data_IF_180803247240
#
_entry.id   IF_180803247240
#
_cell.length_a   1.000
_cell.length_b   1.000
_cell.length_c   1.000
_cell.angle_alpha   90.00
_cell.angle_beta   90.00
_cell.angle_gamma   90.00
#
_symmetry.space_group_name_H-M   'P 1'
#
loop_
_entity.id
_entity.type
_entity.pdbx_description
1 polymer ?
#
# COMPACT_ATOMS: atom_id res chain seq x y z
N UNK A 1 1.31 0.96 -1.57
CA UNK A 1 1.33 -0.14 -2.20
C UNK A 1 1.29 0.10 -3.57
N UNK A 2 2.23 -0.38 -4.42
CA UNK A 2 2.28 -0.35 -5.67
C UNK A 2 1.91 -1.60 -6.56
N UNK A 3 0.92 -2.07 -7.25
CA UNK A 3 1.24 -3.92 -7.81
C UNK A 3 1.12 -3.21 -9.50
N UNK A 4 2.04 -4.26 -9.79
CA UNK A 4 2.90 -3.79 -11.30
C UNK A 4 1.20 -4.43 -11.99
N UNK A 5 0.92 -3.47 -13.01
CA UNK A 5 -0.41 -3.42 -13.86
C UNK A 5 -0.11 -4.63 -15.14
N UNK A 6 -0.05 -5.92 -14.69
CA UNK A 6 -0.29 -7.32 -15.44
C UNK A 6 -1.64 -7.52 -16.06
N UNK A 7 -1.88 -8.52 -16.77
CA UNK A 7 -3.48 -9.06 -17.27
C UNK A 7 -4.40 -8.84 -16.21
N UNK A 8 -5.47 -8.03 -16.44
CA UNK A 8 -7.08 -8.41 -15.06
C UNK A 8 -6.42 -7.83 -14.31
N UNK A 9 -5.25 -6.92 -13.68
CA UNK A 9 -5.00 -6.75 -12.71
C UNK A 9 -6.16 -5.01 -12.60
N UNK A 10 -6.81 -5.39 -11.21
CA UNK A 10 -8.07 -4.59 -10.91
C UNK A 10 -8.12 -4.47 -9.41
N UNK A 11 -8.80 -2.93 -9.26
CA UNK A 11 -8.90 -3.21 -7.81
C UNK A 11 -10.29 -4.02 -7.02
N UNK A 12 -10.32 -4.65 -6.14
CA UNK A 12 -11.25 -5.12 -5.65
C UNK A 12 -11.76 -4.63 -4.24
N UNK A 13 -10.41 -3.31 -3.86
CA UNK A 13 -11.09 -3.24 -2.40
C UNK A 13 -9.63 -2.51 -1.71
N UNK A 14 -9.90 -2.62 -0.42
CA UNK A 14 -8.44 -2.12 0.22
C UNK A 14 -9.20 -2.40 1.79
N UNK A 15 -8.46 -2.75 2.81
CA UNK A 15 -7.85 -2.82 4.26
C UNK A 15 -7.20 -1.84 4.89
N UNK A 16 -7.54 -1.96 6.09
CA UNK A 16 -6.22 -1.62 7.39
C UNK A 16 -7.01 -1.45 8.65
N UNK A 17 -5.94 -1.91 9.28
CA UNK A 17 -6.07 -2.29 10.98
C UNK A 17 -6.52 -0.75 11.72
N UNK A 18 -5.95 0.20 11.32
CA UNK A 18 -5.97 1.45 11.92
C UNK A 18 -7.83 2.43 11.44
N UNK A 19 -8.07 3.32 12.78
CA UNK A 19 -9.64 3.64 12.46
C UNK A 19 -9.35 4.24 11.18
N UNK A 20 -10.62 4.21 10.39
CA UNK A 20 -10.94 4.70 8.90
C UNK A 20 -11.11 6.18 8.53
N UNK A 21 -11.65 6.98 9.78
CA UNK A 21 -11.36 8.73 10.05
C UNK A 21 -10.38 8.67 9.74
N UNK A 22 -9.14 8.35 10.54
CA UNK A 22 -7.94 8.86 10.52
C UNK A 22 -7.13 8.98 9.21
N UNK A 23 -7.72 8.40 7.87
CA UNK A 23 -6.72 8.19 6.89
C UNK A 23 -7.39 8.91 5.58
N UNK A 24 -7.25 9.13 4.73
CA UNK A 24 -7.67 9.05 3.57
C UNK A 24 -6.95 7.92 2.50
N UNK A 25 -7.54 7.32 1.50
CA UNK A 25 -7.22 6.12 0.34
C UNK A 25 -7.68 6.70 -0.74
N UNK A 26 -6.65 6.20 -1.66
CA UNK A 26 -6.90 6.71 -3.32
C UNK A 26 -6.06 5.33 -3.80
N UNK A 27 -7.07 4.87 -4.98
CA UNK A 27 -6.66 3.88 -5.81
C UNK A 27 -7.00 3.95 -6.79
N UNK A 28 -5.56 4.33 -7.77
CA UNK A 28 -5.56 4.82 -9.03
C UNK A 28 -4.46 4.19 -9.82
N UNK A 29 -4.40 4.04 -10.82
CA UNK A 29 -3.72 3.71 -12.04
C UNK A 29 -2.55 4.53 -12.26
N UNK A 30 -1.18 4.76 -12.23
CA UNK A 30 -0.22 5.47 -12.53
C UNK A 30 0.83 5.00 -13.14
N UNK A 31 1.93 5.06 -13.94
CA UNK A 31 3.23 4.74 -14.16
C UNK A 31 3.44 2.91 -14.37
N UNK A 32 2.22 2.49 -14.81
CA UNK A 32 2.22 0.98 -14.84
C UNK A 32 1.84 0.39 -13.56
N UNK A 33 1.22 0.77 -12.99
CA UNK A 33 0.83 0.20 -11.34
C UNK A 33 -0.57 0.71 -10.94
N UNK A 34 -1.38 -0.14 -10.67
CA UNK A 34 -2.59 0.01 -9.31
C UNK A 34 -1.76 0.71 -8.49
N UNK A 35 -2.53 2.01 -8.04
CA UNK A 35 -1.39 2.28 -6.44
C UNK A 35 -2.58 2.33 -5.53
N UNK A 36 -2.22 1.65 -4.50
CA UNK A 36 -2.82 2.26 -3.31
C UNK A 36 -2.12 3.10 -2.25
N UNK A 37 -2.77 3.96 -1.86
CA UNK A 37 -2.43 5.07 -1.18
C UNK A 37 -3.13 5.69 0.09
N UNK A 38 -2.38 5.12 1.35
CA UNK A 38 -3.34 5.76 2.43
C UNK A 38 -2.19 6.84 3.11
N UNK A 39 -3.23 7.79 3.18
CA UNK A 39 -2.36 9.03 3.81
C UNK A 39 -3.43 9.98 5.04
N UNK A 40 -2.20 9.75 6.03
CA UNK A 40 -2.75 9.84 7.23
C UNK A 40 -3.00 11.16 7.62
N UNK A 41 -4.48 11.90 7.93
CA UNK A 41 -4.51 13.06 8.15
C UNK A 41 -4.10 13.90 8.89
N UNK A 42 -3.91 15.26 8.94
CA UNK A 42 -3.62 16.53 9.94
C UNK A 42 -3.84 16.37 10.92
N UNK A 43 -2.78 16.22 12.05
CA UNK A 43 -3.71 16.30 13.22
C UNK A 43 -4.00 15.06 13.69
N UNK A 44 -3.73 13.61 13.01
CA UNK A 44 -3.39 12.20 13.65
C UNK A 44 -2.38 11.94 13.77
N UNK A 45 -2.10 10.75 14.50
CA UNK A 45 -0.78 9.92 14.74
C UNK A 45 -1.36 8.45 15.05
N UNK A 46 0.00 7.86 14.22
CA UNK A 46 -0.06 6.07 14.93
C UNK A 46 0.51 5.57 15.65
N UNK A 47 -0.22 4.58 15.96
CA UNK A 47 0.60 4.37 18.13
C UNK A 47 1.67 3.37 17.41
N UNK A 48 2.15 3.25 18.78
CA UNK A 48 3.30 2.45 18.61
C UNK A 48 2.44 1.00 17.92
N UNK A 49 3.32 0.13 17.68
CA UNK A 49 2.53 -1.47 17.81
C UNK A 49 3.08 -1.81 15.92
N UNK A 50 2.19 -2.58 15.81
CA UNK A 50 2.16 -3.51 14.02
C UNK A 50 0.83 -3.38 13.74
N UNK A 51 0.58 -3.00 12.38
CA UNK A 51 -0.68 -2.21 11.84
C UNK A 51 -0.51 -2.47 10.54
N UNK A 52 -1.37 -2.85 9.70
CA UNK A 52 -1.60 -3.86 8.73
C UNK A 52 -2.36 -2.74 7.50
N UNK A 53 -2.00 -2.40 6.41
CA UNK A 53 -2.78 -1.76 5.17
C UNK A 53 -2.57 -3.03 4.10
N UNK A 54 -3.69 -3.27 3.62
CA UNK A 54 -4.23 -4.40 2.57
C UNK A 54 -5.05 -3.64 1.12
N UNK A 55 -4.08 -3.91 -0.02
CA UNK A 55 -4.64 -3.71 -1.45
C UNK A 55 -5.03 -4.75 -1.64
N UNK A 56 -5.83 -5.21 -2.13
CA UNK A 56 -6.95 -6.21 -2.58
C UNK A 56 -7.28 -5.99 -4.11
N UNK A 57 -7.24 -7.21 -5.13
CA UNK A 57 -6.69 -7.03 -6.63
C UNK A 57 -6.97 -8.38 -6.91
N UNK A 58 -7.88 -8.33 -8.07
CA UNK A 58 -8.05 -9.51 -9.20
C UNK A 58 -6.76 -9.56 -9.70
N UNK A 59 -6.50 -10.91 -10.96
CA UNK A 59 -5.51 -10.95 -12.08
C UNK A 59 -6.26 -11.55 -12.43
N UNK A 60 -5.47 -12.09 -13.87
CA UNK A 60 -6.06 -12.92 -15.10
C UNK A 60 -5.83 -14.33 -14.32
N UNK A 61 -5.97 -15.40 -14.51
CA UNK A 61 -6.24 -16.85 -13.89
C UNK A 61 -5.16 -17.06 -13.95
N UNK A 62 -4.35 -17.92 -13.32
CA UNK A 62 -3.46 -18.62 -12.83
C UNK A 62 -1.97 -18.19 -12.29
N UNK A 63 -0.75 -18.05 -12.08
CA UNK A 63 0.12 -17.76 -11.46
C UNK A 63 0.68 -15.95 -11.85
N UNK A 64 0.39 -15.07 -11.02
CA UNK A 64 1.06 -13.67 -11.44
C UNK A 64 2.41 -13.76 -10.62
N UNK A 65 2.89 -12.76 -11.61
CA UNK A 65 4.74 -12.67 -11.35
C UNK A 65 4.84 -10.91 -10.67
N UNK A 66 4.49 -11.36 -8.57
CA UNK A 66 4.43 -10.54 -8.08
C UNK A 66 5.98 -8.80 -7.90
N UNK A 67 7.10 -9.97 -8.66
CA UNK A 67 8.30 -9.13 -8.59
C UNK A 67 8.52 -7.77 -8.99
N UNK A 68 7.32 -7.23 -9.87
CA UNK A 68 7.64 -5.77 -9.95
C UNK A 68 6.67 -5.08 -8.93
N UNK A 69 5.77 -5.50 -8.15
CA UNK A 69 5.36 -4.90 -6.70
C UNK A 69 6.24 -4.51 -5.61
N UNK A 70 5.55 -3.13 -4.94
CA UNK A 70 6.57 -2.76 -3.94
C UNK A 70 5.93 -1.92 -3.47
N UNK A 71 6.48 -1.88 -2.02
CA UNK A 71 5.58 -1.27 -0.63
C UNK A 71 6.47 0.26 -0.60
N UNK A 72 6.20 1.47 -0.35
CA UNK A 72 7.26 2.25 0.16
C UNK A 72 6.38 2.67 1.49
N UNK A 73 6.71 3.58 2.59
CA UNK A 73 5.97 4.04 3.47
C UNK A 73 7.06 5.06 4.03
N UNK A 74 6.28 6.23 4.28
CA UNK A 74 6.99 7.26 4.99
C UNK A 74 6.48 8.05 5.91
N UNK A 75 7.15 8.41 6.78
CA UNK A 75 6.60 9.01 8.25
C UNK A 75 7.55 10.28 8.61
N UNK A 76 6.87 11.34 9.22
CA UNK A 76 7.21 11.79 10.57
C UNK A 76 7.26 11.83 11.71
N UNK A 77 7.90 11.50 12.66
CA UNK A 77 8.23 11.27 13.97
C UNK A 77 7.85 12.67 14.89
N UNK A 78 7.39 12.48 15.67
CA UNK A 78 6.61 13.88 16.55
C UNK A 78 7.67 14.84 17.11
N UNK A 79 9.11 14.09 16.63
CA UNK A 79 10.57 15.11 17.03
C UNK A 79 10.54 15.91 15.66
N UNK A 80 9.93 15.44 14.41
CA UNK A 80 10.06 16.46 13.44
C UNK A 80 11.15 14.97 12.41
N UNK A 81 11.59 14.61 12.84
CA UNK A 81 12.79 13.53 11.88
C UNK A 81 11.42 12.47 11.24
N UNK A 82 11.76 12.64 9.75
CA UNK A 82 11.75 11.97 8.52
C UNK A 82 12.11 10.07 8.77
N UNK A 83 11.43 9.70 8.28
CA UNK A 83 11.69 7.85 7.92
C UNK A 83 11.05 7.62 7.16
N UNK A 84 12.03 6.60 6.15
CA UNK A 84 11.46 5.75 5.08
C UNK A 84 11.60 4.34 4.97
N UNK A 85 10.53 3.63 4.89
CA UNK A 85 11.09 2.10 4.82
C UNK A 85 10.21 1.41 3.36
N UNK A 86 11.01 0.75 2.22
CA UNK A 86 10.27 -0.21 1.77
C UNK A 86 10.76 -1.18 1.31
N UNK A 87 9.83 -2.13 0.87
CA UNK A 87 10.57 -3.41 -0.31
C UNK A 87 9.73 -3.76 -1.10
N UNK A 88 10.05 -4.94 -1.71
CA UNK A 88 9.51 -5.36 -3.02
C UNK A 88 9.64 -6.81 -2.81
N UNK A 89 8.05 -7.28 -3.86
CA UNK A 89 7.44 -8.49 -3.48
C UNK A 89 8.50 -9.37 -4.58
N UNK A 90 8.56 -10.25 -3.98
CA UNK A 90 9.19 -11.99 -4.84
C UNK A 90 8.68 -12.91 -4.69
N UNK A 91 8.74 -13.59 -5.73
CA UNK A 91 8.12 -15.21 -5.70
C UNK A 91 8.17 -15.93 -4.74
N UNK A 92 7.49 -16.80 -3.97
CA UNK A 92 7.58 -17.71 -3.10
C UNK A 92 8.52 -18.49 -3.56
N UNK A 93 9.58 -18.88 -2.60
CA UNK A 93 10.71 -19.56 -3.00
C UNK A 93 10.05 -21.17 -2.80
#
# INVERSE_FOLDING_TARGET
>A
LRVALTGGVNSTGSWRSLPEPDFTVSVNESGGYLVYRWTLRAGRTVPAGTHTFAGQYNHAEGDRDATGDYVTAHAVRASGGKASVGDRFRRPR
#
